data_IF_503732461692
#
_entry.id   IF_503732461692
#
_cell.length_a   1.000
_cell.length_b   1.000
_cell.length_c   1.000
_cell.angle_alpha   90.00
_cell.angle_beta   90.00
_cell.angle_gamma   90.00
#
_symmetry.space_group_name_H-M   'P 1'
#
loop_
_entity.id
_entity.type
_entity.pdbx_description
1 polymer ?
#
# COMPACT_ATOMS: atom_id res chain seq x y z
N UNK A 1 -11.85 -16.48 -9.76
CA UNK A 1 -12.33 -16.19 -8.89
C UNK A 1 -12.64 -14.64 -8.98
N UNK A 2 -13.25 -14.01 -8.63
CA UNK A 2 -13.94 -12.71 -8.78
C UNK A 2 -13.42 -11.66 -7.76
N UNK A 3 -11.82 -12.09 -7.83
CA UNK A 3 -10.91 -10.90 -7.04
C UNK A 3 -11.16 -9.18 -7.84
N UNK A 4 -10.77 -8.53 -6.87
CA UNK A 4 -11.48 -7.03 -6.80
C UNK A 4 -12.59 -6.53 -7.24
N UNK A 5 -13.88 -7.43 -6.80
CA UNK A 5 -14.81 -7.10 -6.51
C UNK A 5 -15.20 -6.37 -5.46
N UNK A 6 -14.55 -6.51 -4.25
CA UNK A 6 -14.31 -5.86 -3.17
C UNK A 6 -14.62 -4.11 -3.53
N UNK A 7 -13.60 -3.74 -4.15
CA UNK A 7 -12.96 -2.67 -4.57
C UNK A 7 -13.85 -2.00 -5.39
N UNK A 8 -14.45 -2.76 -6.86
CA UNK A 8 -15.41 -2.41 -8.04
C UNK A 8 -16.93 -2.12 -6.84
N UNK A 9 -16.80 -2.84 -5.54
CA UNK A 9 -18.17 -2.83 -5.08
C UNK A 9 -17.66 -0.92 -4.35
N UNK A 10 -16.81 -0.71 -3.91
CA UNK A 10 -16.56 0.66 -3.49
C UNK A 10 -16.99 1.64 -4.63
N UNK A 11 -16.95 1.35 -5.36
CA UNK A 11 -16.74 2.24 -6.28
C UNK A 11 -18.58 2.73 -6.70
N UNK A 12 -18.90 1.09 -6.95
CA UNK A 12 -20.88 1.33 -6.57
C UNK A 12 -21.73 1.51 -5.96
N UNK A 13 -21.11 1.39 -4.72
CA UNK A 13 -21.71 2.16 -3.39
C UNK A 13 -22.15 3.63 -3.98
N UNK A 14 -21.66 4.44 -4.85
CA UNK A 14 -21.76 5.74 -5.39
C UNK A 14 -22.49 6.13 -6.35
N UNK A 15 -23.24 4.87 -7.48
CA UNK A 15 -23.83 4.98 -8.39
C UNK A 15 -25.42 4.62 -8.55
N UNK A 16 -25.98 5.15 -7.37
CA UNK A 16 -27.58 5.18 -6.88
C UNK A 16 -28.05 3.78 -5.95
N UNK A 17 -29.08 4.14 -5.76
CA UNK A 17 -29.85 3.31 -4.86
C UNK A 17 -31.36 3.74 -5.37
N UNK A 18 -32.67 3.11 -4.40
CA UNK A 18 -33.86 2.92 -4.79
C UNK A 18 -34.10 4.53 -4.82
N UNK A 19 -33.74 5.28 -4.10
CA UNK A 19 -34.67 6.50 -3.77
C UNK A 19 -33.18 8.03 -3.69
N UNK A 20 -31.89 7.19 -4.33
CA UNK A 20 -30.69 8.14 -4.71
C UNK A 20 -30.36 8.09 -5.99
N UNK A 21 -30.44 8.81 -7.32
CA UNK A 21 -29.75 8.77 -8.35
C UNK A 21 -28.43 8.30 -8.18
N UNK A 22 -27.65 8.03 -9.61
CA UNK A 22 -26.14 8.05 -9.68
C UNK A 22 -25.69 9.27 -9.48
N UNK A 23 -24.91 8.80 -8.96
CA UNK A 23 -23.61 10.61 -8.78
C UNK A 23 -23.98 11.13 -7.28
N UNK A 24 -25.58 11.06 -6.88
CA UNK A 24 -25.84 12.19 -6.49
C UNK A 24 -25.57 11.86 -4.85
N UNK A 25 -25.44 10.46 -4.16
CA UNK A 25 -25.25 10.51 -3.07
C UNK A 25 -23.69 11.32 -2.34
N UNK A 26 -22.88 11.70 -3.03
CA UNK A 26 -21.33 12.93 -2.94
C UNK A 26 -21.95 14.10 -2.90
N UNK A 27 -22.73 14.08 -4.00
CA UNK A 27 -23.12 15.39 -4.78
C UNK A 27 -24.06 16.20 -3.18
N UNK A 28 -25.20 15.41 -2.67
CA UNK A 28 -25.83 16.24 -1.94
C UNK A 28 -25.36 16.17 -0.11
N UNK A 29 -24.24 15.15 -0.08
CA UNK A 29 -23.58 15.26 1.40
C UNK A 29 -22.30 16.57 0.93
N UNK A 30 -22.12 17.37 -0.01
CA UNK A 30 -21.28 18.45 -0.45
C UNK A 30 -22.12 19.48 -0.36
N UNK A 31 -23.00 19.86 -0.47
CA UNK A 31 -24.17 20.60 -0.57
C UNK A 31 -24.05 21.27 0.36
N UNK A 32 -24.25 19.99 1.48
CA UNK A 32 -24.56 20.40 2.89
C UNK A 32 -22.94 20.72 3.78
N UNK A 33 -22.30 20.73 2.85
CA UNK A 33 -20.91 21.20 3.30
C UNK A 33 -19.82 20.15 3.69
N UNK A 34 -20.65 19.22 3.36
CA UNK A 34 -19.92 17.83 3.99
C UNK A 34 -18.84 17.37 3.32
N UNK A 35 -17.60 16.57 3.20
CA UNK A 35 -17.11 15.49 2.49
C UNK A 35 -16.85 14.28 2.67
N UNK A 36 -16.92 13.54 1.91
CA UNK A 36 -17.47 12.04 1.89
C UNK A 36 -16.24 11.34 0.74
N UNK A 37 -15.45 10.44 1.11
CA UNK A 37 -14.78 9.24 0.78
C UNK A 37 -14.83 8.01 1.13
N UNK A 38 -14.39 7.39 0.40
CA UNK A 38 -13.73 5.61 0.74
C UNK A 38 -12.51 4.80 0.17
N UNK A 39 -12.20 3.79 0.74
CA UNK A 39 -11.32 3.17 0.61
C UNK A 39 -11.52 1.94 0.78
N UNK A 40 -10.68 0.54 -0.19
CA UNK A 40 -10.77 -0.98 0.09
C UNK A 40 -9.24 -1.14 0.44
N UNK A 41 -9.15 -1.92 1.37
CA UNK A 41 -7.75 -2.72 2.03
C UNK A 41 -8.03 -4.35 1.84
N UNK A 42 -6.86 -4.79 1.99
CA UNK A 42 -7.02 -6.35 2.16
C UNK A 42 -8.35 -6.68 2.88
N UNK A 43 -8.31 -6.18 3.88
CA UNK A 43 -9.41 -6.61 5.46
C UNK A 43 -10.89 -6.10 5.31
N UNK A 44 -10.92 -4.50 4.50
CA UNK A 44 -11.89 -4.05 4.63
C UNK A 44 -11.96 -3.27 3.18
N UNK A 45 -13.72 -2.54 3.21
CA UNK A 45 -13.79 -1.00 2.61
C UNK A 45 -14.40 -0.26 3.51
N UNK A 46 -14.26 0.90 3.84
CA UNK A 46 -14.77 1.88 4.69
C UNK A 46 -15.36 2.94 3.99
N UNK A 47 -16.31 3.65 4.28
CA UNK A 47 -16.71 4.27 3.71
C UNK A 47 -17.02 5.47 4.85
N UNK A 48 -16.50 6.91 4.69
CA UNK A 48 -16.47 7.69 5.52
C UNK A 48 -16.98 9.56 5.22
N UNK A 49 -18.01 9.79 5.95
CA UNK A 49 -18.71 11.24 5.47
C UNK A 49 -17.92 11.90 6.81
N UNK A 50 -17.76 12.99 6.83
CA UNK A 50 -17.84 14.39 7.31
C UNK A 50 -19.03 15.04 7.18
N UNK A 51 -19.69 15.59 8.14
CA UNK A 51 -20.96 16.37 7.31
C UNK A 51 -21.45 17.48 8.90
N UNK A 52 -21.81 18.75 8.85
CA UNK A 52 -21.89 19.80 10.06
C UNK A 52 -22.98 18.73 10.73
N UNK A 53 -22.79 18.77 12.59
CA UNK A 53 -23.96 17.70 13.81
C UNK A 53 -25.23 18.02 12.83
N UNK A 54 -25.83 19.19 12.58
CA UNK A 54 -27.30 19.46 11.99
C UNK A 54 -27.57 18.32 10.62
N UNK A 55 -26.74 17.55 10.54
CA UNK A 55 -26.72 17.13 9.01
C UNK A 55 -26.29 15.33 9.16
N UNK A 56 -25.96 15.16 10.78
CA UNK A 56 -25.94 13.40 11.02
C UNK A 56 -27.05 12.74 10.52
N UNK A 57 -27.87 13.26 10.72
CA UNK A 57 -29.26 12.47 10.58
C UNK A 57 -29.66 12.06 8.82
N UNK A 58 -29.22 12.96 7.91
CA UNK A 58 -29.28 12.96 6.66
C UNK A 58 -28.15 12.39 6.08
N UNK A 59 -26.63 12.23 6.63
CA UNK A 59 -25.74 11.09 6.27
C UNK A 59 -26.11 9.76 6.24
N UNK A 60 -26.57 9.61 7.72
CA UNK A 60 -26.85 8.12 8.63
C UNK A 60 -28.09 7.46 7.54
N UNK A 61 -28.92 8.45 7.26
CA UNK A 61 -29.92 8.01 6.09
C UNK A 61 -29.41 7.59 4.86
N UNK A 62 -28.53 8.04 4.18
CA UNK A 62 -28.03 8.00 2.94
C UNK A 62 -27.00 6.47 2.85
N UNK A 63 -26.30 6.45 4.18
CA UNK A 63 -25.82 5.26 4.31
C UNK A 63 -26.73 3.93 4.28
N UNK A 64 -27.46 4.62 5.42
CA UNK A 64 -28.76 3.04 5.31
C UNK A 64 -29.29 3.15 3.96
N UNK A 65 -29.42 3.64 3.18
CA UNK A 65 -30.32 3.65 1.86
C UNK A 65 -28.99 2.81 0.57
N UNK A 66 -27.65 3.30 0.90
CA UNK A 66 -27.16 2.30 0.21
C UNK A 66 -26.64 1.29 0.50
N UNK A 67 -26.69 0.72 1.51
CA UNK A 67 -26.54 -0.23 2.42
C UNK A 67 -27.32 -1.38 2.46
N UNK A 68 -28.72 -0.94 1.83
CA UNK A 68 -29.65 -2.19 1.30
C UNK A 68 -30.51 -1.70 0.25
N UNK A 69 -30.33 -0.69 -0.48
CA UNK A 69 -31.20 -0.61 -1.66
C UNK A 69 -30.41 0.09 -2.62
N UNK A 70 -28.98 -0.32 -2.58
CA UNK A 70 -28.23 -0.15 -4.09
C UNK A 70 -28.75 -0.75 -5.26
N UNK A 71 -28.43 -0.22 -6.30
CA UNK A 71 -29.41 -0.22 -7.49
C UNK A 71 -28.03 -1.14 -8.45
N UNK A 72 -27.90 -2.66 -8.67
CA UNK A 72 -26.95 -3.25 -9.46
C UNK A 72 -27.44 -2.95 -11.18
N UNK A 73 -27.19 -2.34 -11.57
CA UNK A 73 -27.76 -2.31 -13.30
C UNK A 73 -26.62 -2.70 -13.73
N UNK A 74 -26.65 -3.73 -14.55
CA UNK A 74 -25.64 -4.11 -16.42
C UNK A 74 -25.05 -3.25 -16.40
N UNK A 75 -25.54 -2.22 -16.85
CA UNK A 75 -25.06 -0.87 -17.71
C UNK A 75 -24.19 -0.38 -16.41
N UNK A 76 -24.65 -0.11 -15.43
CA UNK A 76 -23.04 -0.01 -14.13
C UNK A 76 -22.82 -0.37 -14.22
N UNK A 77 -22.97 -1.45 -14.00
CA UNK A 77 -21.59 -2.65 -13.44
C UNK A 77 -20.52 -2.46 -14.57
N UNK A 78 -20.73 -2.55 -15.65
CA UNK A 78 -20.09 -2.76 -16.65
C UNK A 78 -19.07 -1.41 -17.37
N UNK A 79 -20.03 -0.55 -16.79
CA UNK A 79 -19.20 0.81 -16.43
C UNK A 79 -17.88 0.87 -15.61
N UNK A 80 -18.30 0.52 -14.43
CA UNK A 80 -17.38 0.49 -13.48
C UNK A 80 -16.70 0.08 -13.55
N UNK A 81 -16.53 -1.19 -13.76
CA UNK A 81 -15.48 -2.38 -14.55
C UNK A 81 -14.44 -1.79 -15.28
N UNK A 82 -14.85 -0.95 -16.06
CA UNK A 82 -13.74 -0.61 -17.12
C UNK A 82 -13.91 0.50 -16.03
N UNK A 83 -13.91 1.18 -15.02
CA UNK A 83 -13.08 2.73 -14.67
C UNK A 83 -12.15 1.90 -14.14
N UNK A 84 -12.49 0.68 -12.92
CA UNK A 84 -11.62 -0.19 -11.68
C UNK A 84 -10.36 -0.64 -13.14
N UNK A 85 -10.87 -1.19 -14.23
CA UNK A 85 -10.10 -1.76 -15.17
C UNK A 85 -8.09 -0.78 -15.42
N UNK A 86 -9.25 0.52 -15.82
CA UNK A 86 -8.55 1.51 -16.33
C UNK A 86 -7.69 1.84 -15.17
N UNK A 87 -8.07 1.77 -14.01
CA UNK A 87 -7.62 2.49 -12.28
C UNK A 87 -6.32 1.15 -12.70
N UNK A 88 -6.45 0.01 -12.40
CA UNK A 88 -5.33 -0.48 -12.58
C UNK A 88 -4.38 -0.78 -13.42
N UNK A 89 -4.63 -0.24 -14.69
CA UNK A 89 -3.56 -0.57 -15.53
C UNK A 89 -2.59 0.92 -15.37
N UNK A 90 -3.22 1.93 -14.94
CA UNK A 90 -2.54 3.38 -14.28
C UNK A 90 -1.43 3.02 -12.93
N UNK A 91 -2.55 2.52 -12.44
CA UNK A 91 -1.94 2.10 -10.57
C UNK A 91 -1.22 0.85 -10.99
N UNK A 92 -0.94 0.40 -11.44
CA UNK A 92 -0.77 -0.91 -11.34
C UNK A 92 0.30 -1.85 -12.58
N UNK A 93 -0.25 -1.62 -13.68
CA UNK A 93 -0.13 -2.58 -14.88
C UNK A 93 0.92 -1.83 -15.68
N UNK A 94 1.00 -0.59 -15.60
CA UNK A 94 1.68 1.00 -16.34
C UNK A 94 2.73 1.41 -15.15
N UNK A 95 2.53 1.32 -14.03
CA UNK A 95 3.55 1.34 -12.79
C UNK A 95 4.27 0.14 -12.55
N UNK A 96 6.13 0.56 -13.01
CA UNK A 96 6.84 0.20 -11.88
C UNK A 96 6.89 -0.49 -10.65
N UNK A 97 6.39 0.49 -9.72
CA UNK A 97 6.39 0.35 -8.71
C UNK A 97 5.13 -0.77 -8.42
N UNK A 98 4.22 -0.09 -9.09
CA UNK A 98 2.44 -1.04 -8.96
C UNK A 98 3.00 -2.81 -9.07
N UNK A 99 3.65 -3.08 -10.04
CA UNK A 99 4.09 -3.96 -10.96
C UNK A 99 5.03 -5.02 -9.84
N UNK A 100 5.65 -4.32 -8.97
CA UNK A 100 7.22 -4.94 -7.86
C UNK A 100 5.90 -5.22 -6.55
N UNK A 101 5.17 -4.30 -6.39
CA UNK A 101 4.37 -4.49 -5.03
C UNK A 101 3.51 -6.19 -5.30
N UNK A 102 2.86 -6.10 -6.32
CA UNK A 102 1.77 -7.31 -7.10
C UNK A 102 2.69 -8.80 -6.76
N UNK A 103 3.77 -8.61 -7.27
CA UNK A 103 4.95 -10.00 -7.54
C UNK A 103 5.78 -9.46 -6.02
N UNK A 104 5.84 -8.98 -4.86
CA UNK A 104 6.36 -9.22 -3.83
C UNK A 104 5.36 -9.82 -2.92
N UNK A 105 3.77 -9.14 -3.34
CA UNK A 105 2.63 -10.14 -2.41
C UNK A 105 2.77 -11.58 -2.41
N UNK A 106 2.94 -11.39 -4.51
CA UNK A 106 2.69 -12.84 -5.16
C UNK A 106 3.50 -13.80 -4.24
N UNK A 107 4.56 -13.51 -4.04
CA UNK A 107 6.07 -14.38 -3.84
C UNK A 107 5.35 -14.60 -1.99
N UNK A 108 5.44 -13.47 -1.66
CA UNK A 108 5.31 -13.39 0.09
C UNK A 108 4.22 -14.37 0.67
N UNK A 109 2.88 -14.43 0.15
CA UNK A 109 2.19 -15.31 -0.05
C UNK A 109 1.77 -16.32 -1.06
N UNK A 110 1.50 -17.48 -0.55
CA UNK A 110 1.85 -18.80 -1.64
C UNK A 110 0.26 -18.98 -1.15
N UNK A 111 -0.34 -18.90 -0.17
CA UNK A 111 -1.58 -19.69 0.25
C UNK A 111 -2.78 -18.48 0.50
N UNK A 112 -2.22 -17.63 1.58
CA UNK A 112 -3.30 -16.61 1.61
C UNK A 112 -3.75 -15.42 1.13
N UNK A 113 -4.83 -14.95 1.12
CA UNK A 113 -5.86 -14.41 -0.26
C UNK A 113 -5.05 -12.78 -0.48
N UNK A 114 -4.12 -11.97 0.75
CA UNK A 114 -3.19 -11.66 0.80
C UNK A 114 -1.74 -11.34 -0.61
N UNK A 115 -1.70 -12.51 -1.31
CA UNK A 115 -0.75 -12.59 -2.37
C UNK A 115 -1.61 -11.85 -3.75
N UNK A 116 -2.31 -10.99 -3.59
CA UNK A 116 -2.83 -10.16 -4.74
C UNK A 116 -2.87 -8.55 -4.03
N UNK A 117 -3.29 -7.85 -4.27
CA UNK A 117 -3.62 -6.52 -4.10
C UNK A 117 -5.35 -5.92 -4.17
N UNK A 118 -6.44 -5.42 -3.18
CA UNK A 118 -7.67 -4.97 -3.37
C UNK A 118 -8.20 -5.01 -4.48
N UNK A 119 -7.36 -4.51 -5.71
CA UNK A 119 -7.97 -3.79 -6.95
C UNK A 119 -7.87 -5.47 -7.72
N UNK A 120 -7.55 -6.33 -7.74
CA UNK A 120 -7.38 -7.77 -8.19
C UNK A 120 -6.73 -7.56 -9.46
N UNK A 121 -7.31 -8.44 -10.54
CA UNK A 121 -6.69 -8.82 -11.60
C UNK A 121 -7.71 -8.24 -12.87
N UNK A 122 -7.44 -8.12 -13.75
CA UNK A 122 -8.31 -7.64 -14.97
C UNK A 122 -9.16 -9.21 -15.56
N UNK A 123 -8.58 -10.30 -16.03
CA UNK A 123 -8.91 -11.51 -15.89
C UNK A 123 -10.19 -11.61 -15.05
N UNK A 124 -10.19 -11.42 -13.95
CA UNK A 124 -11.10 -12.16 -12.75
C UNK A 124 -12.12 -10.40 -12.61
N UNK A 125 -11.84 -9.22 -13.23
CA UNK A 125 -12.97 -8.51 -13.17
C UNK A 125 -13.70 -8.53 -14.48
N UNK A 126 -13.05 -9.29 -15.88
CA UNK A 126 -14.10 -9.43 -16.97
C UNK A 126 -14.96 -10.35 -16.86
N UNK A 127 -14.24 -11.15 -15.59
CA UNK A 127 -15.20 -12.55 -15.25
C UNK A 127 -16.57 -11.95 -14.12
N UNK A 128 -16.62 -11.00 -13.82
CA UNK A 128 -17.81 -10.64 -12.65
C UNK A 128 -18.77 -9.98 -13.50
N UNK A 129 -19.87 -11.15 -13.02
CA UNK A 129 -21.23 -10.98 -13.99
C UNK A 129 -22.39 -9.96 -12.52
N UNK A 130 -23.76 -9.64 -13.50
CA UNK A 130 -24.38 -8.94 -12.27
C UNK A 130 -24.85 -9.93 -11.35
N UNK A 131 -24.99 -11.22 -11.65
CA UNK A 131 -25.24 -12.37 -10.58
C UNK A 131 -24.27 -12.59 -9.30
N UNK A 132 -22.39 -12.46 -9.26
CA UNK A 132 -21.60 -12.30 -8.62
C UNK A 132 -21.17 -10.55 -7.98
N UNK A 133 -22.32 -9.76 -8.34
CA UNK A 133 -22.29 -8.50 -7.93
C UNK A 133 -23.51 -8.95 -6.85
N UNK A 134 -24.62 -9.28 -7.06
CA UNK A 134 -25.55 -8.98 -6.47
C UNK A 134 -25.42 -10.17 -5.35
N UNK A 135 -24.93 -11.59 -5.54
CA UNK A 135 -24.39 -12.53 -4.20
C UNK A 135 -23.24 -11.19 -3.79
N UNK A 136 -22.47 -10.76 -3.95
CA UNK A 136 -21.57 -10.53 -3.12
C UNK A 136 -22.10 -9.25 -2.20
N UNK A 137 -23.00 -8.51 -2.44
CA UNK A 137 -23.95 -7.43 -2.10
C UNK A 137 -24.92 -8.07 -1.04
N UNK A 138 -25.35 -9.37 -1.20
CA UNK A 138 -26.44 -9.31 -0.18
C UNK A 138 -25.39 -10.47 0.65
N UNK A 139 -24.36 -10.86 0.66
CA UNK A 139 -23.61 -11.46 1.33
C UNK A 139 -22.95 -10.90 2.64
N UNK A 140 -21.95 -9.61 1.68
CA UNK A 140 -20.71 -9.04 2.64
C UNK A 140 -21.63 -7.35 3.23
N UNK A 141 -22.64 -6.96 2.70
CA UNK A 141 -23.61 -5.72 3.29
C UNK A 141 -24.30 -6.41 3.69
N UNK A 142 -24.27 -6.43 4.89
CA UNK A 142 -25.27 -6.67 6.21
C UNK A 142 -25.17 -5.57 7.55
N UNK A 143 -26.42 -5.54 8.27
CA UNK A 143 -25.70 -4.70 9.39
C UNK A 143 -24.80 -6.08 10.57
N UNK A 144 -25.42 -6.85 10.55
CA UNK A 144 -24.06 -7.58 11.16
C UNK A 144 -22.78 -8.23 10.80
N UNK A 145 -22.45 -7.34 9.51
CA UNK A 145 -21.08 -7.83 9.05
C UNK A 145 -20.60 -6.48 8.93
N UNK A 146 -21.05 -5.20 9.84
CA UNK A 146 -20.47 -3.82 9.31
C UNK A 146 -20.50 -3.15 10.96
N UNK A 147 -19.35 -2.02 10.71
CA UNK A 147 -19.42 -1.56 12.52
C UNK A 147 -19.66 -0.06 11.63
N UNK A 148 -21.02 0.69 12.53
CA UNK A 148 -20.72 2.31 12.21
C UNK A 148 -20.37 2.80 13.17
N UNK A 149 -19.28 3.90 12.86
CA UNK A 149 -18.57 4.47 13.98
C UNK A 149 -19.18 6.24 13.45
N UNK A 150 -19.65 6.62 14.83
CA UNK A 150 -20.02 8.01 14.74
C UNK A 150 -19.30 8.86 16.13
N UNK A 151 -19.01 10.15 15.59
CA UNK A 151 -17.63 10.97 16.09
C UNK A 151 -18.45 12.51 15.94
N UNK A 152 -18.53 13.07 17.06
CA UNK A 152 -18.77 14.35 17.24
C UNK A 152 -19.27 15.08 18.04
N UNK A 153 -19.96 16.12 17.87
CA UNK A 153 -20.25 17.13 19.08
C UNK A 153 -22.07 16.54 18.83
N UNK A 154 -22.43 15.56 19.13
CA UNK A 154 -23.75 15.09 19.71
C UNK A 154 -24.11 14.17 20.68
N UNK A 155 -25.12 14.10 21.34
CA UNK A 155 -25.49 13.53 22.44
C UNK A 155 -25.92 12.06 22.02
N UNK A 156 -25.47 11.29 22.95
CA UNK A 156 -25.47 9.85 22.74
C UNK A 156 -26.93 9.04 22.33
N UNK A 157 -27.77 9.46 23.13
CA UNK A 157 -29.44 9.32 22.99
C UNK A 157 -29.90 9.82 21.62
N UNK A 158 -29.28 10.98 21.20
CA UNK A 158 -29.64 11.79 19.85
C UNK A 158 -29.27 10.56 18.94
N UNK A 159 -27.61 10.31 18.96
CA UNK A 159 -26.94 9.31 17.73
C UNK A 159 -28.00 8.10 17.80
N UNK A 160 -28.13 7.44 19.24
CA UNK A 160 -28.92 6.73 19.21
C UNK A 160 -30.30 6.35 18.08
N UNK A 161 -30.99 7.52 18.92
CA UNK A 161 -32.25 7.49 17.85
C UNK A 161 -31.81 7.98 16.20
N UNK A 162 -30.98 8.54 15.90
CA UNK A 162 -30.78 8.62 14.58
C UNK A 162 -30.54 7.25 13.72
N UNK A 163 -30.04 6.48 14.66
CA UNK A 163 -28.67 5.13 14.21
C UNK A 163 -30.26 4.27 13.96
N UNK A 164 -31.53 3.90 15.33
CA UNK A 164 -32.17 3.42 14.78
C UNK A 164 -33.19 3.58 13.58
N UNK A 165 -33.24 4.90 13.83
CA UNK A 165 -34.70 5.32 12.57
C UNK A 165 -34.09 5.33 11.16
N UNK A 166 -32.54 5.49 11.01
CA UNK A 166 -31.87 5.42 9.56
C UNK A 166 -31.82 3.39 9.26
N UNK A 167 -31.00 2.44 10.56
CA UNK A 167 -30.79 1.08 10.15
C UNK A 167 -31.79 0.11 10.81
N UNK A 168 -32.07 0.68 11.88
CA UNK A 168 -33.06 0.08 12.88
C UNK A 168 -34.21 -0.92 12.19
N UNK A 169 -34.74 -0.43 11.04
CA UNK A 169 -35.61 -1.70 9.98
C UNK A 169 -34.76 -2.87 9.20
N UNK A 170 -33.08 -2.05 8.93
CA UNK A 170 -32.44 -3.34 8.10
C UNK A 170 -32.16 -4.79 8.61
N UNK A 171 -32.66 -5.94 8.57
CA UNK A 171 -32.87 -6.78 9.46
C UNK A 171 -31.06 -7.34 9.13
N UNK A 172 -31.15 -8.30 10.24
CA UNK A 172 -29.88 -9.05 10.33
C UNK A 172 -29.84 -9.79 9.32
N UNK A 173 -28.65 -10.26 9.00
CA UNK A 173 -28.52 -11.08 7.59
C UNK A 173 -27.42 -12.43 7.98
N UNK A 174 -27.44 -13.52 7.15
CA UNK A 174 -26.54 -14.58 7.42
C UNK A 174 -24.91 -14.33 7.80
N UNK A 175 -24.32 -15.02 8.54
CA UNK A 175 -23.14 -14.32 8.91
C UNK A 175 -22.02 -14.91 7.41
N UNK A 176 -21.28 -13.58 7.52
CA UNK A 176 -20.95 -14.20 5.48
C UNK A 176 -19.75 -15.54 6.11
N UNK A 177 -19.16 -15.51 5.04
CA UNK A 177 -18.08 -16.96 4.96
C UNK A 177 -16.51 -16.47 5.44
N UNK A 178 -16.01 -16.38 6.82
CA UNK A 178 -14.79 -16.49 6.98
C UNK A 178 -13.80 -17.09 6.85
N UNK A 179 -13.73 -18.28 5.88
CA UNK A 179 -12.73 -19.38 5.56
C UNK A 179 -11.60 -18.94 4.14
N UNK A 180 -10.74 -18.74 5.05
CA UNK A 180 -9.01 -18.82 3.92
C UNK A 180 -7.83 -19.49 4.07
N UNK A 181 -7.39 -20.15 3.00
CA UNK A 181 -6.10 -20.64 3.62
C UNK A 181 -5.31 -20.35 4.20
N UNK A 182 -4.80 -20.55 5.82
CA UNK A 182 -3.65 -19.63 6.37
C UNK A 182 -2.18 -20.18 5.84
N UNK A 183 -1.36 -18.97 5.46
CA UNK A 183 -0.09 -18.82 4.78
C UNK A 183 0.83 -19.80 6.07
N UNK A 184 1.19 -20.89 5.35
CA UNK A 184 2.54 -21.81 6.27
C UNK A 184 3.64 -20.49 6.19
N UNK A 185 4.01 -20.98 7.30
CA UNK A 185 5.86 -20.57 7.76
C UNK A 185 6.70 -20.77 6.13
N UNK A 186 7.39 -19.35 6.35
CA UNK A 186 8.37 -19.26 5.37
C UNK A 186 9.81 -19.93 5.95
N UNK A 187 10.11 -20.65 5.28
CA UNK A 187 11.36 -21.78 6.17
C UNK A 187 12.61 -21.43 5.11
N UNK A 188 12.52 -21.12 3.61
CA UNK A 188 13.87 -20.01 3.19
C UNK A 188 13.43 -18.73 2.23
N UNK A 189 14.62 -17.78 2.08
CA UNK A 189 14.69 -16.52 1.48
C UNK A 189 13.59 -16.98 0.10
N UNK A 190 12.90 -15.95 -0.36
CA UNK A 190 12.28 -15.27 -1.82
C UNK A 190 12.60 -14.80 -1.90
N UNK A 191 12.91 -14.88 -3.61
CA UNK A 191 13.75 -13.73 -4.26
C UNK A 191 13.15 -13.54 -5.88
N UNK A 192 12.78 -12.25 -6.29
CA UNK A 192 12.64 -12.01 -7.61
C UNK A 192 13.39 -10.71 -7.96
N UNK A 193 13.68 -10.46 -9.54
CA UNK A 193 14.12 -9.23 -10.00
C UNK A 193 13.00 -9.26 -11.20
N UNK A 194 12.69 -8.15 -11.23
CA UNK A 194 11.60 -7.37 -12.41
C UNK A 194 12.88 -6.21 -13.32
N UNK A 195 13.01 -6.78 -14.57
CA UNK A 195 13.97 -5.98 -14.91
C UNK A 195 12.67 -5.13 -16.17
N UNK A 196 12.48 -3.89 -15.88
CA UNK A 196 11.39 -2.88 -16.89
C UNK A 196 11.94 -1.47 -16.53
N UNK A 197 12.18 -0.30 -17.63
CA UNK A 197 12.16 0.60 -17.53
C UNK A 197 12.03 1.56 -16.29
N UNK A 198 13.26 2.13 -15.66
CA UNK A 198 12.52 2.64 -14.58
C UNK A 198 13.87 3.54 -14.02
N UNK A 199 13.83 4.79 -13.93
CA UNK A 199 14.10 5.68 -13.44
C UNK A 199 15.24 6.05 -12.01
N UNK A 200 14.64 5.15 -10.81
CA UNK A 200 14.74 5.07 -9.69
C UNK A 200 14.55 3.33 -9.04
N UNK A 201 15.87 2.36 -9.94
CA UNK A 201 15.86 1.16 -8.95
C UNK A 201 15.66 1.12 -7.71
N UNK A 202 14.67 -0.25 -7.18
CA UNK A 202 14.29 -0.52 -5.19
C UNK A 202 14.40 -1.45 -5.51
N UNK A 203 15.24 -1.57 -4.41
CA UNK A 203 15.03 -2.91 -3.84
C UNK A 203 14.27 -3.05 -2.47
N UNK A 204 12.91 -4.11 -2.36
CA UNK A 204 12.19 -4.00 -0.96
C UNK A 204 12.51 -5.26 -0.38
N UNK A 205 12.54 -5.55 0.56
CA UNK A 205 12.76 -7.01 2.01
C UNK A 205 11.59 -6.47 2.41
N UNK A 206 11.04 -8.07 2.85
CA UNK A 206 9.94 -7.81 3.30
C UNK A 206 10.11 -9.36 4.59
N UNK A 207 9.20 -9.46 5.53
CA UNK A 207 8.94 -10.51 6.80
C UNK A 207 7.95 -10.48 7.73
N UNK A 208 7.70 -12.07 7.00
CA UNK A 208 5.80 -12.35 7.70
C UNK A 208 5.85 -11.75 9.82
N UNK A 209 5.61 -11.49 9.45
CA UNK A 209 4.96 -10.66 10.58
C UNK A 209 3.37 -10.84 12.07
N UNK A 210 3.11 -11.14 12.81
CA UNK A 210 1.98 -11.68 13.55
C UNK A 210 0.32 -10.56 12.95
N UNK A 211 -0.77 -11.20 12.82
CA UNK A 211 -1.61 -10.10 13.37
C UNK A 211 -1.51 -9.08 13.62
N UNK A 212 -2.13 -8.32 13.89
CA UNK A 212 -2.31 -6.73 14.58
C UNK A 212 -2.65 -6.53 15.67
N UNK A 213 -3.71 -7.33 15.99
CA UNK A 213 -4.30 -7.88 17.62
C UNK A 213 -2.56 -8.58 18.12
N UNK A 214 -1.63 -9.08 18.08
CA UNK A 214 -0.81 -9.53 18.54
C UNK A 214 0.49 -8.76 19.06
N UNK A 215 0.66 -9.01 20.84
CA UNK A 215 1.08 -8.39 21.34
C UNK A 215 2.68 -7.93 21.06
N UNK A 216 3.41 -8.36 20.40
CA UNK A 216 4.35 -8.04 19.54
C UNK A 216 4.40 -7.18 18.83
N UNK A 217 3.41 -6.39 18.25
CA UNK A 217 2.81 -5.37 17.25
C UNK A 217 3.51 -4.06 18.02
N UNK A 218 3.37 -3.63 19.10
CA UNK A 218 3.52 -1.87 19.13
C UNK A 218 5.46 -2.23 19.26
N UNK A 219 5.96 -3.23 19.69
CA UNK A 219 7.05 -3.28 19.44
C UNK A 219 7.90 -3.50 18.00
N UNK A 220 6.81 -3.80 17.05
CA UNK A 220 7.47 -4.33 15.70
C UNK A 220 7.33 -2.31 14.91
N UNK A 221 6.29 -1.72 15.76
CA UNK A 221 6.31 -0.65 15.47
C UNK A 221 6.96 0.42 15.64
N UNK A 222 7.54 0.60 17.03
CA UNK A 222 8.37 1.26 17.34
C UNK A 222 9.91 0.73 16.88
N UNK A 223 10.13 -0.49 16.02
CA UNK A 223 11.40 -0.73 15.40
C UNK A 223 11.41 -0.22 14.06
N UNK A 224 9.87 -0.27 13.37
CA UNK A 224 9.99 0.40 12.08
C UNK A 224 10.33 1.97 12.01
N UNK A 225 9.73 2.92 13.34
CA UNK A 225 10.52 4.24 13.54
C UNK A 225 11.86 3.94 13.87
N UNK A 226 12.09 3.43 14.35
CA UNK A 226 13.73 3.15 14.58
C UNK A 226 14.77 3.03 13.35
N UNK A 227 14.18 2.15 12.72
CA UNK A 227 14.71 2.23 11.19
C UNK A 227 14.63 2.78 10.52
N UNK A 228 13.23 3.85 10.40
CA UNK A 228 13.17 4.72 9.27
C UNK A 228 11.70 6.14 9.58
N UNK A 229 11.94 5.84 11.17
CA UNK A 229 10.99 7.48 11.53
C UNK A 229 12.73 8.82 11.42
N UNK A 230 11.70 9.19 10.33
CA UNK A 230 12.70 10.71 9.94
C UNK A 230 14.05 10.92 9.28
N UNK A 231 14.42 11.67 9.55
CA UNK A 231 16.00 11.85 8.84
C UNK A 231 16.62 11.79 9.51
N UNK A 232 16.93 11.45 10.77
CA UNK A 232 17.85 10.67 11.54
C UNK A 232 17.42 8.99 11.89
N UNK A 233 17.05 8.48 11.36
CA UNK A 233 16.50 7.17 11.23
C UNK A 233 17.88 6.66 10.71
N UNK A 234 17.80 4.86 11.50
CA UNK A 234 19.14 4.13 10.84
C UNK A 234 19.11 3.92 9.24
N UNK A 235 18.13 3.77 8.63
CA UNK A 235 18.16 3.64 6.99
C UNK A 235 18.60 4.64 5.84
N UNK A 236 18.33 6.16 6.76
CA UNK A 236 18.50 7.35 6.23
C UNK A 236 19.78 7.83 6.56
N UNK A 237 20.36 7.76 7.78
CA UNK A 237 21.58 8.03 7.93
C UNK A 237 22.62 7.13 7.48
N UNK A 238 22.41 5.78 7.21
CA UNK A 238 23.59 5.14 6.41
C UNK A 238 23.65 4.87 5.43
N UNK A 239 22.28 4.59 4.45
CA UNK A 239 22.12 4.72 2.89
C UNK A 239 22.21 5.79 1.93
N UNK A 240 21.44 6.93 3.10
CA UNK A 240 21.60 8.30 2.26
C UNK A 240 22.81 8.87 2.51
N UNK A 241 22.71 9.28 4.08
CA UNK A 241 23.36 10.30 4.55
C UNK A 241 25.04 9.80 4.86
N UNK A 242 25.66 8.91 4.92
CA UNK A 242 26.80 8.58 4.77
C UNK A 242 27.40 7.77 3.86
N UNK A 243 26.67 6.62 3.42
CA UNK A 243 27.25 5.70 2.00
C UNK A 243 26.85 6.34 1.23
N UNK A 244 25.87 7.19 0.70
CA UNK A 244 25.39 7.94 -0.30
C UNK A 244 24.99 6.56 -1.42
N UNK A 245 24.64 5.54 -0.49
CA UNK A 245 24.07 4.60 -1.94
C UNK A 245 22.71 4.66 -2.20
N UNK A 246 21.75 4.75 -1.23
CA UNK A 246 20.63 5.35 -1.66
C UNK A 246 20.26 6.99 -1.81
N UNK A 247 19.02 7.14 -2.68
CA UNK A 247 18.29 8.81 -2.40
C UNK A 247 17.16 8.46 -1.55
N UNK A 248 16.32 7.09 -1.43
CA UNK A 248 15.76 7.13 -0.41
C UNK A 248 15.65 5.65 0.07
N UNK A 249 15.61 5.47 1.55
CA UNK A 249 15.20 4.37 2.42
C UNK A 249 14.20 4.59 3.26
N UNK A 250 13.69 3.39 4.06
CA UNK A 250 12.59 3.66 4.73
C UNK A 250 12.24 2.20 5.33
N UNK A 251 11.33 1.46 6.49
CA UNK A 251 10.50 0.87 6.57
C UNK A 251 9.05 0.84 6.59
N UNK A 252 7.99 -0.27 6.88
CA UNK A 252 7.39 0.22 7.31
C UNK A 252 6.70 -1.39 7.29
N UNK A 253 5.55 -0.87 8.98
CA UNK A 253 4.88 -2.41 9.31
C UNK A 253 3.35 -2.38 9.07
N UNK A 254 3.21 -3.63 8.44
CA UNK A 254 2.60 -3.49 7.72
C UNK A 254 1.51 -3.86 8.28
N UNK A 255 0.87 -3.92 9.43
CA UNK A 255 -0.08 -4.47 10.05
C UNK A 255 -1.90 -4.81 9.96
N UNK A 256 -1.86 -5.76 9.79
CA UNK A 256 -3.50 -6.79 9.14
C UNK A 256 -4.30 -7.56 9.81
N UNK A 257 -5.23 -7.26 9.50
CA UNK A 257 -6.21 -8.51 11.00
C UNK A 257 -5.34 -9.83 10.80
N UNK A 258 -4.96 -10.28 8.90
CA UNK A 258 -3.88 -11.97 9.74
C UNK A 258 -2.80 -11.62 9.59
N UNK A 259 -1.60 -12.45 9.19
CA UNK A 259 -0.45 -12.08 9.52
C UNK A 259 0.14 -11.42 8.17
N UNK A 260 0.55 -9.98 8.77
CA UNK A 260 1.20 -8.93 7.85
C UNK A 260 2.05 -9.03 7.48
N UNK A 261 2.95 -7.98 6.79
CA UNK A 261 4.73 -7.66 6.58
C UNK A 261 5.30 -6.84 7.33
N UNK A 262 6.41 -6.98 7.64
CA UNK A 262 7.53 -5.87 7.89
C UNK A 262 8.43 -5.50 6.45
N UNK A 263 8.12 -4.59 6.44
CA UNK A 263 9.00 -4.10 5.17
C UNK A 263 10.22 -2.87 5.50
N UNK A 264 10.91 -3.01 4.31
CA UNK A 264 12.17 -2.14 4.06
C UNK A 264 12.57 -1.96 2.73
N UNK A 265 12.79 -1.59 2.47
CA UNK A 265 13.14 -0.28 1.05
C UNK A 265 14.31 0.50 0.93
N UNK A 266 14.66 0.39 -0.12
CA UNK A 266 16.35 1.52 -0.79
C UNK A 266 15.96 1.79 -2.46
N UNK A 267 15.72 2.91 -2.42
CA UNK A 267 15.81 3.53 -3.57
C UNK A 267 16.84 4.33 -4.34
N UNK A 268 17.54 3.53 -5.35
CA UNK A 268 19.13 4.09 -5.82
C UNK A 268 18.91 4.82 -7.16
N UNK A 269 19.99 5.42 -7.30
CA UNK A 269 20.60 6.22 -8.92
C UNK A 269 20.72 4.65 -9.86
N UNK A 270 20.69 4.48 -10.53
CA UNK A 270 21.16 3.41 -11.95
C UNK A 270 22.57 3.81 -11.85
N UNK A 271 22.95 4.65 -11.64
CA UNK A 271 24.43 4.62 -11.55
C UNK A 271 25.52 4.13 -9.90
N UNK A 272 24.21 3.71 -9.21
CA UNK A 272 25.16 3.05 -8.19
C UNK A 272 25.18 1.23 -8.35
N UNK A 273 25.98 0.50 -7.41
CA UNK A 273 25.63 -0.66 -7.59
C UNK A 273 24.80 -1.29 -6.66
N UNK A 274 23.63 -1.79 -6.89
CA UNK A 274 22.38 -2.46 -6.79
C UNK A 274 22.88 -3.10 -5.17
N UNK A 275 24.01 -3.79 -5.72
CA UNK A 275 24.19 -5.23 -5.15
C UNK A 275 24.95 -4.61 -3.42
N UNK A 276 25.22 -3.87 -3.33
CA UNK A 276 25.83 -3.02 -2.33
C UNK A 276 24.47 -2.23 -1.74
N UNK A 277 23.92 -1.98 -2.68
CA UNK A 277 22.89 -0.75 -1.73
C UNK A 277 21.68 -2.11 -1.07
N UNK A 278 21.56 -2.81 -1.93
CA UNK A 278 20.94 -3.94 -0.89
C UNK A 278 21.87 -4.90 -0.01
N UNK A 279 23.05 -5.13 0.28
CA UNK A 279 23.38 -5.56 0.74
C UNK A 279 23.88 -4.41 2.05
N UNK A 280 23.65 -3.37 1.92
CA UNK A 280 23.75 -2.31 3.36
C UNK A 280 22.32 -1.86 3.99
N UNK A 281 21.44 -2.25 2.84
CA UNK A 281 20.07 -2.44 3.98
C UNK A 281 19.75 -3.63 4.77
N UNK A 282 20.17 -4.77 4.29
CA UNK A 282 19.55 -6.15 4.95
C UNK A 282 20.83 -6.06 6.10
N UNK A 283 21.90 -5.40 5.83
CA UNK A 283 23.33 -5.48 7.05
C UNK A 283 22.57 -4.96 8.03
N UNK A 284 21.77 -3.33 7.74
CA UNK A 284 21.46 -2.45 8.98
C UNK A 284 20.30 -3.53 9.42
N UNK A 285 19.29 -3.53 8.62
CA UNK A 285 18.55 -5.03 9.68
C UNK A 285 18.97 -6.11 10.26
N UNK A 286 19.90 -6.59 10.03
CA UNK A 286 20.88 -7.03 11.03
C UNK A 286 21.04 -6.93 12.21
N UNK A 287 21.50 -5.81 12.39
CA UNK A 287 21.75 -4.76 13.29
C UNK A 287 21.06 -4.48 14.67
N UNK A 288 19.92 -4.58 13.80
CA UNK A 288 18.98 -4.47 15.20
C UNK A 288 18.71 -6.23 15.78
N UNK A 289 18.81 -6.93 14.75
CA UNK A 289 19.33 -8.45 15.69
C UNK A 289 19.98 -8.15 16.58
N UNK A 290 21.36 -7.74 16.52
CA UNK A 290 22.35 -8.24 16.74
C UNK A 290 22.45 -6.90 17.94
N UNK A 291 22.35 -5.65 17.80
CA UNK A 291 23.06 -4.32 19.14
C UNK A 291 21.68 -4.38 19.56
N UNK A 292 21.91 -4.11 20.44
CA UNK A 292 20.62 -3.05 21.54
C UNK A 292 20.40 -1.98 20.52
N UNK A 293 19.64 -1.46 20.59
CA UNK A 293 18.82 0.50 20.20
C UNK A 293 18.98 1.41 21.04
N UNK A 294 19.85 2.17 21.04
CA UNK A 294 20.52 3.09 21.76
C UNK A 294 18.99 3.98 22.89
N UNK A 295 19.17 4.64 23.86
CA UNK A 295 18.01 4.68 24.66
C UNK A 295 16.96 6.26 23.65
N UNK A 296 18.62 6.82 23.46
CA UNK A 296 17.65 7.75 22.70
C UNK A 296 16.97 7.94 21.53
N UNK A 297 17.82 7.03 20.99
CA UNK A 297 17.08 6.19 19.34
C UNK A 297 15.48 5.40 19.58
N UNK A 298 15.23 4.77 21.13
CA UNK A 298 14.05 4.59 21.79
C UNK A 298 13.23 5.24 21.83
N UNK A 299 14.02 6.36 22.92
CA UNK A 299 12.78 7.26 23.47
C UNK A 299 12.47 8.42 22.09
N UNK A 300 12.83 8.52 21.23
CA UNK A 300 12.46 8.87 19.54
C UNK A 300 11.70 8.10 18.77
N UNK A 301 11.90 7.29 18.74
CA UNK A 301 10.71 6.47 17.87
C UNK A 301 9.10 6.33 18.72
N UNK A 302 9.66 6.17 20.41
CA UNK A 302 8.07 6.31 20.99
C UNK A 302 7.42 7.61 21.01
N UNK A 303 8.23 8.72 20.81
CA UNK A 303 8.08 9.84 21.18
C UNK A 303 7.24 10.21 19.60
N UNK A 304 8.01 9.73 18.63
CA UNK A 304 7.67 9.89 17.46
C UNK A 304 5.88 9.43 17.23
N UNK A 305 5.78 8.19 17.59
CA UNK A 305 4.47 6.93 17.58
C UNK A 305 3.46 7.88 18.21
N UNK A 306 3.90 8.12 19.78
CA UNK A 306 2.41 8.82 19.98
C UNK A 306 2.17 9.88 20.21
N UNK A 307 3.20 11.11 19.42
CA UNK A 307 2.53 12.25 18.69
C UNK A 307 2.22 11.82 17.65
N UNK A 308 2.49 11.13 16.92
CA UNK A 308 1.39 10.75 15.76
C UNK A 308 0.16 10.30 16.31
N UNK A 309 -0.03 9.15 16.73
CA UNK A 309 -1.29 9.18 17.39
C UNK A 309 -2.22 9.77 17.98
N UNK A 310 -1.39 10.93 18.96
CA UNK A 310 -2.15 12.40 19.25
C UNK A 310 -2.49 12.98 17.95
N UNK A 311 -2.21 13.70 17.09
CA UNK A 311 -1.81 14.36 15.84
C UNK A 311 -2.61 13.99 14.95
N UNK A 312 -3.33 12.34 14.99
CA UNK A 312 -4.36 11.49 14.11
C UNK A 312 -5.75 11.91 14.89
N UNK A 313 -5.75 12.15 15.86
CA UNK A 313 -7.18 12.26 16.69
C UNK A 313 -7.69 13.94 16.99
N UNK A 314 -6.91 15.05 16.33
CA UNK A 314 -7.16 16.43 15.79
C UNK A 314 -8.48 16.14 14.80
N UNK A 315 -8.50 15.39 14.35
CA UNK A 315 -10.39 15.56 13.38
C UNK A 315 -11.15 14.33 13.91
N UNK A 316 -12.41 14.90 13.67
CA UNK A 316 -13.39 14.10 13.68
C UNK A 316 -13.09 12.52 13.08
N UNK A 317 -12.89 12.59 11.79
CA UNK A 317 -12.20 11.91 10.83
C UNK A 317 -11.40 10.85 11.09
N UNK A 318 -10.21 11.32 12.02
CA UNK A 318 -8.68 10.95 12.67
C UNK A 318 -9.10 9.81 13.42
N UNK A 319 -10.28 10.61 14.31
CA UNK A 319 -10.67 9.47 15.46
C UNK A 319 -11.52 8.39 14.91
N UNK A 320 -12.39 8.62 13.95
CA UNK A 320 -13.57 7.76 13.38
C UNK A 320 -12.49 6.70 12.80
N UNK A 321 -11.39 7.12 11.94
CA UNK A 321 -10.12 6.03 11.37
C UNK A 321 -9.80 5.15 12.38
N UNK A 322 -9.09 5.98 13.53
CA UNK A 322 -8.45 5.16 14.61
C UNK A 322 -8.93 3.93 15.34
N UNK A 323 -10.28 4.59 15.33
CA UNK A 323 -11.63 3.14 16.59
C UNK A 323 -11.86 2.58 15.31
N UNK A 324 -11.96 2.22 13.87
CA UNK A 324 -11.96 1.50 12.75
C UNK A 324 -11.15 0.70 12.85
N UNK A 325 -10.07 0.77 12.99
CA UNK A 325 -8.53 0.04 12.62
C UNK A 325 -8.85 -0.75 13.84
N UNK A 326 -8.66 -0.03 14.87
CA UNK A 326 -8.94 -0.77 16.21
C UNK A 326 -9.74 -1.95 16.46
N UNK A 327 -11.08 -1.64 15.80
CA UNK A 327 -11.99 -2.43 15.86
C UNK A 327 -12.10 -3.58 14.85
N UNK A 328 -11.35 -3.32 13.63
CA UNK A 328 -11.69 -4.57 12.85
C UNK A 328 -10.38 -5.01 12.06
N UNK A 329 -9.11 -4.15 12.41
CA UNK A 329 -7.99 -4.65 12.09
C UNK A 329 -7.19 -5.74 13.26
N UNK A 330 -7.53 -4.54 14.82
CA UNK A 330 -6.85 -5.26 16.19
C UNK A 330 -8.12 -6.04 16.51
N UNK A 331 -9.02 -5.92 16.13
CA UNK A 331 -10.13 -7.18 16.56
C UNK A 331 -10.86 -6.54 18.19
N UNK A 332 -10.75 -5.56 18.56
CA UNK A 332 -11.09 -4.64 19.64
C UNK A 332 -11.11 -3.06 19.70
N UNK A 333 -12.18 -2.18 19.90
CA UNK A 333 -11.93 -1.56 19.52
C UNK A 333 -11.01 -0.27 20.86
N UNK A 334 -11.32 -1.05 21.74
CA UNK A 334 -10.88 -0.86 23.41
C UNK A 334 -9.59 -0.43 23.25
N UNK A 335 -8.46 -1.32 22.39
CA UNK A 335 -7.24 -0.87 21.79
C UNK A 335 -6.85 0.83 21.35
N UNK A 336 -7.91 1.30 20.73
CA UNK A 336 -7.76 2.78 20.71
C UNK A 336 -8.06 3.82 22.34
N UNK A 337 -8.05 3.20 23.38
CA UNK A 337 -7.95 3.40 24.76
C UNK A 337 -6.94 3.54 24.90
N UNK A 338 -5.74 2.76 25.29
CA UNK A 338 -4.81 2.27 25.22
C UNK A 338 -3.61 3.53 24.24
N UNK A 339 -4.40 3.64 23.38
CA UNK A 339 -3.86 4.74 22.47
C UNK A 339 -2.02 4.56 22.65
N UNK A 340 -1.15 5.94 22.58
CA UNK A 340 0.20 5.73 22.83
C UNK A 340 1.06 5.41 23.77
N UNK A 341 -0.01 4.99 24.61
CA UNK A 341 0.36 4.11 26.07
C UNK A 341 1.23 2.65 25.80
N UNK A 342 0.84 2.21 24.65
CA UNK A 342 1.09 0.86 24.40
C UNK A 342 2.56 1.24 23.86
N UNK A 343 2.78 1.96 23.22
CA UNK A 343 4.04 2.20 22.42
C UNK A 343 5.11 2.77 23.61
N UNK A 344 4.51 3.84 24.45
CA UNK A 344 5.89 4.17 25.44
C UNK A 344 6.13 2.91 26.53
N UNK A 345 5.31 1.59 26.57
CA UNK A 345 5.67 0.64 27.59
C UNK A 345 6.60 -0.40 26.83
N UNK A 346 7.18 -0.17 25.30
CA UNK A 346 7.72 -0.82 24.75
C UNK A 346 9.45 -0.79 25.08
N UNK A 347 9.93 -1.95 25.28
CA UNK A 347 11.95 -1.36 25.50
C UNK A 347 12.89 -1.80 24.75
N UNK A 348 14.19 -1.54 25.05
CA UNK A 348 14.77 -1.79 24.24
C UNK A 348 14.97 -3.40 23.83
N UNK A 349 14.75 -4.32 25.05
CA UNK A 349 15.21 -5.84 24.80
C UNK A 349 13.21 -6.43 23.59
N UNK A 350 12.65 -5.67 24.04
CA UNK A 350 11.31 -5.88 23.33
C UNK A 350 11.57 -5.87 21.51
N UNK A 351 11.79 -4.70 21.43
CA UNK A 351 12.64 -4.38 19.88
C UNK A 351 13.41 -5.30 19.22
N UNK A 352 14.67 -6.05 20.43
CA UNK A 352 15.68 -6.49 19.99
C UNK A 352 14.64 -8.35 19.68
N UNK A 353 14.35 -8.32 20.71
CA UNK A 353 13.69 -9.70 20.15
C UNK A 353 12.65 -9.91 19.47
N UNK A 354 11.93 -9.28 18.80
CA UNK A 354 10.72 -8.96 17.67
C UNK A 354 11.66 -9.12 16.05
N UNK A 355 12.87 -8.45 16.84
CA UNK A 355 13.64 -8.27 15.51
C UNK A 355 14.25 -9.14 14.95
N UNK A 356 14.63 -10.54 16.52
CA UNK A 356 15.35 -11.71 15.83
C UNK A 356 14.70 -12.75 16.00
N UNK A 357 13.52 -12.47 16.26
CA UNK A 357 12.26 -13.39 16.05
C UNK A 357 11.36 -13.79 14.78
N UNK A 358 11.56 -12.31 13.76
CA UNK A 358 10.66 -12.01 12.64
C UNK A 358 11.51 -11.38 11.44
N UNK A 359 12.72 -11.09 11.24
CA UNK A 359 13.31 -10.52 10.55
C UNK A 359 14.74 -11.42 10.36
N UNK A 360 14.60 -12.38 10.17
CA UNK A 360 15.59 -13.83 9.49
C UNK A 360 15.18 -13.84 8.25
N UNK A 361 16.45 -14.47 7.98
CA UNK A 361 16.90 -14.63 6.61
C UNK A 361 16.12 -15.80 6.06
N UNK A 362 15.33 -16.79 6.74
CA UNK A 362 14.29 -17.44 6.40
C UNK A 362 13.05 -16.81 6.25
N UNK A 363 12.77 -16.30 7.03
CA UNK A 363 11.17 -15.56 6.50
C UNK A 363 11.69 -14.18 5.69
N UNK A 364 12.60 -13.59 4.77
CA UNK A 364 12.83 -12.96 3.92
C UNK A 364 12.42 -12.96 2.40
N UNK A 365 11.43 -11.95 2.20
CA UNK A 365 10.95 -12.14 0.69
C UNK A 365 11.33 -10.84 -0.18
N UNK A 366 12.22 -10.96 -1.08
CA UNK A 366 12.95 -9.68 -1.70
C UNK A 366 12.59 -9.49 -3.26
N UNK A 367 12.48 -8.24 -3.47
CA UNK A 367 12.28 -8.07 -4.64
C UNK A 367 12.87 -7.22 -5.42
N UNK A 368 13.74 -6.80 -6.22
CA UNK A 368 14.45 -5.87 -7.11
C UNK A 368 14.43 -5.51 -8.04
N UNK A 369 13.65 -4.13 -8.40
CA UNK A 369 13.24 -3.64 -9.25
C UNK A 369 14.54 -2.89 -10.29
N UNK A 370 14.82 -2.93 -11.33
CA UNK A 370 16.23 -2.69 -11.98
C UNK A 370 15.80 -2.46 -13.76
N UNK A 371 16.29 -1.19 -14.12
CA UNK A 371 16.57 -0.90 -15.90
C UNK A 371 16.80 -2.39 -15.87
N UNK A 372 16.36 -2.73 -17.43
CA UNK A 372 16.76 -3.93 -18.52
C UNK A 372 18.55 -3.83 -18.28
N UNK A 373 19.40 -4.94 -18.41
CA UNK A 373 20.88 -5.03 -18.70
C UNK A 373 21.04 -3.99 -20.00
N UNK A 374 22.14 -3.02 -19.62
CA UNK A 374 22.61 -2.30 -21.21
C UNK A 374 22.90 -3.54 -21.75
N UNK A 375 22.97 -3.40 -23.34
CA UNK A 375 23.70 -4.47 -24.02
C UNK A 375 25.16 -4.27 -24.20
N UNK A 376 26.07 -4.90 -24.40
CA UNK A 376 27.20 -4.22 -24.53
C UNK A 376 27.67 -3.31 -25.06
N UNK A 377 28.55 -2.53 -25.25
CA UNK A 377 28.76 -0.90 -26.15
C UNK A 377 29.48 -1.57 -27.35
N UNK A 378 28.98 -1.56 -27.96
CA UNK A 378 29.42 -2.42 -29.47
C UNK A 378 31.08 -2.19 -29.28
N UNK A 379 31.14 -2.96 -30.29
CA UNK A 379 32.90 -3.58 -30.46
C UNK A 379 33.72 -2.37 -31.19
N UNK A 380 34.56 -1.81 -30.40
CA UNK A 380 35.51 -0.83 -31.01
C UNK A 380 35.16 -1.10 -32.89
N UNK A 381 35.12 -0.30 -33.89
CA UNK A 381 35.10 -0.14 -35.10
C UNK A 381 36.69 -0.71 -35.55
N UNK A 382 37.12 -1.73 -36.49
CA UNK A 382 38.29 -1.50 -36.44
C UNK A 382 39.46 -0.42 -36.97
N UNK A 383 40.04 -0.55 -36.59
CA UNK A 383 41.14 1.22 -37.24
C UNK A 383 40.63 0.87 -38.77
N UNK A 384 40.17 2.05 -39.19
CA UNK A 384 39.72 2.33 -40.29
C UNK A 384 41.43 2.40 -41.36
N UNK A 385 41.42 1.09 -42.63
CA UNK A 385 42.56 0.94 -43.04
C UNK A 385 42.45 2.56 -43.89
N UNK A 386 44.02 2.93 -43.25
CA UNK A 386 44.79 4.73 -44.04
C UNK A 386 44.47 4.24 -44.98
N UNK A 387 43.53 5.37 -45.81
CA UNK A 387 43.60 5.40 -47.42
C UNK A 387 44.93 5.63 -47.98
N UNK A 388 45.09 5.00 -48.49
CA UNK A 388 46.66 5.40 -49.66
C UNK A 388 46.55 7.09 -49.72
N UNK A 389 47.45 7.42 -49.65
CA UNK A 389 47.18 8.89 -50.05
C UNK A 389 47.06 9.14 -51.34
N UNK A 390 46.41 10.52 -51.80
CA UNK A 390 46.04 10.43 -53.34
C UNK A 390 47.89 10.52 -53.98
N UNK A 391 47.83 10.17 -55.11
CA UNK A 391 48.94 10.35 -56.02
C UNK A 391 49.91 12.10 -56.50
N UNK A 392 50.39 12.61 -56.06
CA UNK A 392 50.97 13.64 -56.45
C UNK A 392 50.79 13.90 -57.85
N UNK A 393 49.92 14.96 -58.40
CA UNK A 393 49.65 15.45 -59.80
C UNK A 393 51.33 15.02 -60.43
N UNK A 394 51.24 14.92 -61.55
CA UNK A 394 52.75 15.18 -62.57
C UNK A 394 52.82 16.63 -62.82
N UNK A 395 54.23 16.79 -62.69
CA UNK A 395 54.71 17.90 -63.31
C UNK A 395 54.52 18.28 -64.74
N UNK A 396 53.95 20.07 -64.26
CA UNK A 396 54.26 20.43 -65.88
C UNK A 396 55.24 20.33 -66.89
N UNK A 397 54.31 19.64 -68.18
CA UNK A 397 55.26 19.97 -69.11
C UNK A 397 56.12 21.35 -69.41
N UNK A 398 57.08 20.76 -70.16
CA UNK A 398 57.75 22.09 -70.07
C UNK A 398 57.56 22.92 -71.58
N UNK A 399 57.43 24.15 -71.83
CA UNK A 399 56.60 24.76 -72.92
C UNK A 399 58.04 24.76 -73.70
N UNK A 400 58.06 24.44 -74.78
CA UNK A 400 58.76 24.31 -76.04
C UNK A 400 58.98 25.80 -76.22
N UNK A 401 59.69 26.46 -76.66
CA UNK A 401 59.90 27.63 -77.02
C UNK A 401 60.09 27.82 -78.73
N UNK A 402 59.07 28.97 -79.11
CA UNK A 402 58.96 29.09 -80.50
C UNK A 402 60.42 30.16 -80.82
N UNK A 403 61.07 29.93 -81.80
CA UNK A 403 61.86 30.96 -82.07
C UNK A 403 61.76 31.83 -83.31
N UNK A 404 61.63 32.55 -84.11
CA UNK A 404 61.62 33.93 -84.59
C UNK A 404 60.48 34.17 -85.62
#
# INVERSE_FOLDING_TARGET
>A
GIRGVAHMFEHMMFKGSAHVPPEEHARLLKEVGGQVNAYTTEDLTAYHDTVPPSYAGFALALEAERMRQLKLFPATINSERKVVEEEKRLRVDNDPIGQAIERFRALAYTKHPYNWTAIGTIADLDRVTPADCQRFYDTYYQPNNATLIVVGDLDEATVRKLVEQSFGAIPRGAEPPRSYPVEPPQTETRAATLRIEVQIPVVVGGYHIPAASAPDVPALEVLASVLSGGESSRLIQRLVRHDHLAIAAGGVNETLEEPGLFLVYAGYLPSRDGARVEAALFEEVARVREQPIAADELDKAKNELAAGFVFGLQTVDGVAQELGRAQYVEGDWHRFVEGATRYLAVTAGDVQRVARKYLVDTNLTRVTLSPPAQPPPPAPLPPRASQPAPASPPPPAAARGAKP
#
